data_IF_744635426854
#
_entry.id   IF_744635426854
#
_cell.length_a   1.000
_cell.length_b   1.000
_cell.length_c   1.000
_cell.angle_alpha   90.00
_cell.angle_beta   90.00
_cell.angle_gamma   90.00
#
_symmetry.space_group_name_H-M   'P 1'
#
loop_
_entity.id
_entity.type
_entity.pdbx_description
1 polymer ?
#
# COMPACT_ATOMS: atom_id res chain seq x y z
N UNK A 1 17.54 20.93 5.50
CA UNK A 1 19.04 20.01 5.18
C UNK A 1 19.56 18.76 5.21
N UNK A 2 18.96 18.37 6.31
CA UNK A 2 18.64 16.67 6.08
C UNK A 2 18.19 15.74 5.31
N UNK A 3 16.78 16.10 4.68
CA UNK A 3 16.31 15.18 4.09
C UNK A 3 16.52 16.06 2.26
N UNK A 4 17.44 17.25 2.13
CA UNK A 4 18.19 17.59 0.63
C UNK A 4 19.35 16.48 0.46
N UNK A 5 20.16 16.23 1.84
CA UNK A 5 21.16 15.52 1.89
C UNK A 5 20.86 13.85 1.71
N UNK A 6 19.23 13.60 2.48
CA UNK A 6 19.14 11.98 2.02
C UNK A 6 18.59 12.26 0.44
N UNK A 7 18.18 13.08 -0.22
CA UNK A 7 18.39 13.10 -1.65
C UNK A 7 19.35 12.88 -2.65
N UNK A 8 20.39 13.47 -2.04
CA UNK A 8 21.39 13.37 -2.62
C UNK A 8 22.19 12.07 -2.28
N UNK A 9 22.29 11.75 -1.21
CA UNK A 9 22.45 10.39 -0.91
C UNK A 9 22.09 9.00 -1.44
N UNK A 10 20.60 9.25 -1.89
CA UNK A 10 19.66 8.83 -2.53
C UNK A 10 19.93 8.01 -3.85
N UNK A 11 20.29 9.89 -4.76
CA UNK A 11 20.42 9.32 -5.96
C UNK A 11 21.87 9.19 -5.86
N UNK A 12 22.80 9.08 -5.53
CA UNK A 12 24.30 8.37 -5.35
C UNK A 12 24.50 7.21 -5.09
N UNK A 13 23.76 6.50 -3.57
CA UNK A 13 23.57 5.47 -3.17
C UNK A 13 22.58 4.24 -3.28
N UNK A 14 21.31 5.17 -3.79
CA UNK A 14 20.10 4.32 -3.97
C UNK A 14 19.62 3.73 -2.97
N UNK A 15 19.87 4.70 -1.79
CA UNK A 15 19.48 4.33 -0.03
C UNK A 15 19.14 5.57 0.24
N UNK A 16 17.93 5.20 1.20
CA UNK A 16 17.19 6.52 2.62
C UNK A 16 18.19 6.51 3.46
N UNK A 17 19.32 7.71 4.07
CA UNK A 17 19.41 8.08 5.29
C UNK A 17 19.03 7.54 6.35
N UNK A 18 19.41 7.38 7.89
CA UNK A 18 18.81 6.71 8.91
C UNK A 18 18.18 7.68 9.42
N UNK A 19 16.82 7.43 9.73
CA UNK A 19 15.60 8.74 10.10
C UNK A 19 15.39 9.82 9.11
N UNK A 20 15.61 9.40 7.94
CA UNK A 20 15.09 10.69 6.69
C UNK A 20 13.10 10.30 6.75
N UNK A 21 13.10 9.23 6.90
CA UNK A 21 11.10 9.02 7.59
C UNK A 21 10.81 10.28 8.85
N UNK A 22 11.65 10.26 9.75
CA UNK A 22 11.31 11.64 10.87
C UNK A 22 11.41 12.66 10.59
N UNK A 23 12.39 12.75 9.29
CA UNK A 23 12.72 14.58 8.74
C UNK A 23 11.66 14.53 7.81
N UNK A 24 11.06 13.28 7.32
CA UNK A 24 9.82 13.80 6.67
C UNK A 24 8.91 14.11 7.01
N UNK A 25 8.41 13.41 8.07
CA UNK A 25 7.31 13.87 9.38
C UNK A 25 7.48 15.16 9.23
N UNK A 26 8.30 15.81 10.32
CA UNK A 26 8.38 17.00 10.40
C UNK A 26 8.09 17.67 9.45
N UNK A 27 8.76 18.24 8.52
CA UNK A 27 8.63 18.42 7.53
C UNK A 27 7.18 18.64 7.19
N UNK A 28 6.43 17.29 6.64
CA UNK A 28 5.08 17.92 6.39
C UNK A 28 4.26 18.25 7.19
N UNK A 29 4.56 18.02 8.85
CA UNK A 29 3.88 18.69 9.40
C UNK A 29 3.82 20.32 10.11
N UNK A 30 5.06 20.57 9.37
CA UNK A 30 5.17 22.52 8.96
C UNK A 30 4.92 22.85 7.67
N UNK A 31 4.53 22.04 6.51
CA UNK A 31 4.72 22.83 5.60
C UNK A 31 3.19 22.02 5.09
N UNK A 32 2.64 21.06 5.20
CA UNK A 32 1.00 20.50 5.07
C UNK A 32 1.36 20.06 3.49
N UNK A 33 2.59 19.27 2.98
CA UNK A 33 2.88 18.21 2.17
C UNK A 33 3.69 19.17 1.24
N UNK A 34 3.80 20.43 0.55
CA UNK A 34 4.63 21.37 0.15
C UNK A 34 6.09 20.65 -0.46
N UNK A 35 6.85 20.17 0.94
CA UNK A 35 8.16 19.75 0.71
C UNK A 35 8.01 17.89 -0.39
N UNK A 36 7.06 17.67 0.32
CA UNK A 36 6.57 16.71 -0.66
C UNK A 36 6.95 16.72 -2.19
N UNK A 37 6.26 17.16 -2.36
CA UNK A 37 5.48 17.94 -3.62
C UNK A 37 7.14 18.24 -4.38
N UNK A 38 7.89 19.03 -3.60
CA UNK A 38 9.32 19.35 -4.11
C UNK A 38 10.50 17.96 -4.59
N UNK A 39 10.50 17.39 -3.43
CA UNK A 39 11.01 15.71 -3.49
C UNK A 39 10.57 15.22 -4.47
N UNK A 40 8.78 14.76 -4.72
CA UNK A 40 8.82 13.81 -5.47
C UNK A 40 9.02 14.64 -6.97
N UNK A 41 9.10 15.47 -7.50
CA UNK A 41 9.38 16.18 -8.74
C UNK A 41 10.62 16.40 -9.00
N UNK A 42 11.54 16.28 -8.29
CA UNK A 42 13.35 16.28 -8.28
C UNK A 42 13.37 14.89 -8.05
N UNK A 43 12.69 13.49 -7.81
CA UNK A 43 13.12 12.24 -7.80
C UNK A 43 12.33 11.84 -8.75
N UNK A 44 11.81 12.08 -9.19
CA UNK A 44 10.72 10.96 -10.41
C UNK A 44 11.33 10.95 -11.51
N UNK A 45 11.45 9.79 -11.93
CA UNK A 45 12.40 9.38 -13.18
C UNK A 45 11.22 9.87 -14.27
N UNK A 46 11.52 9.91 -15.59
CA UNK A 46 11.11 9.58 -16.79
C UNK A 46 10.22 8.61 -16.58
N UNK A 47 9.10 8.70 -17.35
CA UNK A 47 8.25 7.03 -17.90
C UNK A 47 9.13 6.31 -18.64
N UNK A 48 9.20 5.65 -18.69
CA UNK A 48 9.94 4.66 -20.04
C UNK A 48 9.54 4.17 -20.84
N UNK A 49 9.68 4.10 -22.06
CA UNK A 49 8.70 3.39 -23.18
C UNK A 49 8.12 1.85 -22.98
N UNK A 50 7.03 1.93 -23.14
CA UNK A 50 6.21 0.62 -22.76
C UNK A 50 6.81 -0.67 -23.55
N UNK A 51 7.58 -1.54 -22.97
CA UNK A 51 7.56 -2.67 -23.61
C UNK A 51 6.72 -3.78 -23.07
N UNK A 52 5.88 -4.02 -24.25
CA UNK A 52 5.02 -4.98 -24.45
C UNK A 52 4.84 -6.21 -23.51
N UNK A 53 4.41 -6.39 -22.60
CA UNK A 53 4.84 -7.91 -21.59
C UNK A 53 3.36 -7.92 -21.45
N UNK A 54 2.76 -8.14 -22.64
CA UNK A 54 1.35 -9.32 -22.63
C UNK A 54 0.88 -10.26 -21.32
N UNK A 55 1.00 -9.54 -20.08
CA UNK A 55 0.82 -10.85 -19.30
C UNK A 55 -0.18 -9.75 -18.21
N UNK A 56 -1.93 -9.81 -18.26
CA UNK A 56 -2.42 -9.58 -17.38
C UNK A 56 -3.63 -9.96 -16.78
N UNK A 57 -3.68 -10.20 -15.48
CA UNK A 57 -4.21 -10.94 -14.90
C UNK A 57 -5.81 -10.35 -15.35
N UNK A 58 -6.18 -9.41 -15.37
CA UNK A 58 -6.95 -8.78 -16.16
C UNK A 58 -7.58 -9.04 -17.30
N UNK A 59 -8.69 -9.48 -17.21
CA UNK A 59 -9.50 -9.99 -18.98
C UNK A 59 -9.72 -8.64 -20.28
N UNK A 60 -9.88 -7.45 -19.41
CA UNK A 60 -10.02 -6.46 -20.70
C UNK A 60 -9.13 -5.05 -20.34
N UNK A 61 -8.22 -5.03 -20.82
CA UNK A 61 -7.24 -3.98 -20.74
C UNK A 61 -7.84 -2.55 -21.05
N UNK A 62 -8.94 -2.15 -20.43
CA UNK A 62 -8.81 -0.49 -20.26
C UNK A 62 -8.56 -0.03 -18.94
N UNK A 63 -7.24 1.35 -19.03
CA UNK A 63 -7.05 2.13 -18.47
C UNK A 63 -8.28 2.80 -17.46
N UNK A 64 -9.22 1.94 -16.65
CA UNK A 64 -10.40 2.08 -16.25
C UNK A 64 -10.04 3.19 -15.13
N UNK A 65 -8.99 3.60 -14.24
CA UNK A 65 -9.27 4.50 -13.05
C UNK A 65 -8.05 5.57 -13.93
N UNK A 66 -8.80 6.87 -13.66
CA UNK A 66 -8.14 8.12 -14.48
C UNK A 66 -7.20 8.58 -13.02
N UNK A 67 -6.11 8.48 -13.53
CA UNK A 67 -4.99 9.62 -12.27
C UNK A 67 -5.80 10.56 -11.95
N UNK A 68 -6.56 11.15 -12.65
CA UNK A 68 -7.62 12.22 -12.29
C UNK A 68 -8.04 11.82 -11.14
N UNK A 69 -8.89 10.66 -11.28
CA UNK A 69 -9.64 10.08 -9.93
C UNK A 69 -8.96 9.92 -8.95
N UNK A 70 -7.87 9.47 -8.57
CA UNK A 70 -7.03 9.44 -7.73
C UNK A 70 -6.31 10.62 -7.05
N UNK A 71 -6.19 11.69 -7.94
CA UNK A 71 -5.18 12.70 -7.76
C UNK A 71 -6.33 13.66 -7.22
N UNK A 72 -7.66 13.93 -7.40
CA UNK A 72 -8.68 14.47 -6.99
C UNK A 72 -9.39 13.94 -6.12
N UNK A 73 -9.52 12.77 -5.39
CA UNK A 73 -9.84 12.19 -4.39
C UNK A 73 -9.02 11.42 -3.32
N UNK A 74 -7.89 11.02 -4.11
CA UNK A 74 -6.92 9.76 -3.12
C UNK A 74 -7.57 8.72 -3.14
N UNK A 75 -8.41 8.48 -3.58
CA UNK A 75 -8.62 6.58 -3.68
C UNK A 75 -9.68 6.75 -5.13
N UNK A 76 -9.55 5.23 -5.75
CA UNK A 76 -10.31 4.87 -7.15
C UNK A 76 -10.41 3.40 -7.08
N UNK A 77 -11.66 2.99 -7.16
CA UNK A 77 -12.19 1.59 -6.93
C UNK A 77 -11.63 0.90 -8.77
N UNK A 78 -10.83 -0.20 -8.47
CA UNK A 78 -10.83 -0.60 -9.88
C UNK A 78 -12.07 -1.13 -10.67
N UNK A 79 -12.47 -1.09 -11.43
CA UNK A 79 -13.33 -1.51 -12.04
C UNK A 79 -13.43 -2.41 -12.94
N UNK A 80 -12.69 -3.53 -12.55
CA UNK A 80 -12.95 -5.29 -13.11
C UNK A 80 -12.11 -5.53 -11.55
N UNK A 81 -12.98 -6.31 -11.20
CA UNK A 81 -12.14 -7.49 -9.79
C UNK A 81 -10.65 -8.38 -10.20
N UNK A 82 -10.71 -8.95 -9.30
CA UNK A 82 -9.25 -9.75 -9.79
C UNK A 82 -10.37 -11.12 -9.95
N UNK A 83 -9.04 -11.96 -11.00
CA UNK A 83 -10.00 -13.09 -11.62
C UNK A 83 -10.15 -14.27 -10.95
N UNK A 84 -11.26 -15.11 -10.35
CA UNK A 84 -12.03 -16.02 -9.10
C UNK A 84 -11.06 -16.68 -9.19
N UNK A 85 -9.85 -16.95 -9.93
CA UNK A 85 -8.90 -18.43 -9.85
C UNK A 85 -8.03 -17.90 -9.10
N UNK A 86 -7.29 -16.76 -9.57
CA UNK A 86 -5.96 -16.11 -8.68
C UNK A 86 -6.66 -15.55 -7.59
N UNK A 87 -7.63 -15.58 -7.09
CA UNK A 87 -8.08 -14.72 -5.57
C UNK A 87 -8.09 -16.52 -5.26
N UNK A 88 -9.01 -16.98 -5.48
CA UNK A 88 -8.94 -18.70 -5.01
C UNK A 88 -7.55 -19.15 -4.16
N UNK A 89 -6.57 -19.35 -5.56
CA UNK A 89 -5.16 -19.17 -4.92
C UNK A 89 -4.50 -18.49 -3.67
N UNK A 90 -5.08 -17.18 -3.79
CA UNK A 90 -3.76 -15.79 -2.84
C UNK A 90 -4.98 -16.50 -1.23
N UNK A 91 -6.67 -17.20 -1.08
CA UNK A 91 -6.73 -17.26 0.08
C UNK A 91 -6.56 -18.81 0.53
N UNK A 92 -6.23 -19.48 -0.33
CA UNK A 92 -5.12 -21.00 -0.45
C UNK A 92 -4.07 -20.38 0.11
N UNK A 93 -3.22 -19.44 -0.36
CA UNK A 93 -2.14 -19.31 0.14
C UNK A 93 -2.23 -18.56 1.55
N UNK A 94 -3.13 -17.88 1.90
CA UNK A 94 -3.08 -17.35 3.76
C UNK A 94 -3.66 -18.45 4.50
N UNK A 95 -4.04 -19.90 3.99
CA UNK A 95 -4.51 -20.71 4.35
C UNK A 95 -3.30 -21.41 5.06
N UNK A 96 -1.84 -21.51 4.48
CA UNK A 96 -1.13 -22.61 4.30
C UNK A 96 0.36 -21.56 4.82
N UNK A 97 0.50 -20.04 4.52
CA UNK A 97 1.49 -19.41 5.07
C UNK A 97 1.41 -19.66 7.12
N UNK A 98 2.24 -19.25 7.01
CA UNK A 98 2.47 -18.65 8.64
C UNK A 98 2.01 -17.28 8.82
N UNK A 99 1.47 -16.45 9.44
CA UNK A 99 1.34 -15.53 9.86
C UNK A 99 1.51 -14.63 11.23
N UNK A 100 2.18 -13.42 11.78
CA UNK A 100 2.54 -13.39 12.55
C UNK A 100 1.54 -12.46 13.75
N UNK A 101 0.94 -13.31 14.77
CA UNK A 101 -0.24 -13.02 15.44
C UNK A 101 0.09 -11.59 16.69
N UNK A 102 1.02 -11.06 16.18
CA UNK A 102 1.65 -10.16 17.68
C UNK A 102 2.73 -10.57 18.90
N UNK A 103 2.85 -12.01 18.33
CA UNK A 103 3.38 -12.95 19.68
C UNK A 103 4.38 -14.06 18.35
N UNK A 104 3.93 -14.60 17.95
CA UNK A 104 4.38 -15.42 17.31
C UNK A 104 3.95 -15.90 15.70
N UNK A 105 4.47 -16.52 15.21
CA UNK A 105 3.91 -16.85 14.08
C UNK A 105 3.10 -18.42 13.59
N UNK A 106 1.86 -18.03 12.90
CA UNK A 106 0.51 -19.35 13.65
C UNK A 106 0.35 -19.17 11.68
N UNK A 107 -0.21 -20.48 11.68
CA UNK A 107 -1.53 -20.51 10.74
C UNK A 107 -2.65 -19.88 11.11
N UNK A 108 -3.49 -19.23 10.78
CA UNK A 108 -4.72 -18.37 10.95
C UNK A 108 -5.92 -19.44 10.88
N UNK A 109 -6.33 -19.55 12.15
CA UNK A 109 -7.22 -19.74 12.24
C UNK A 109 -8.87 -19.47 13.26
N UNK A 110 -9.55 -19.71 12.32
CA UNK A 110 -10.73 -18.31 12.64
C UNK A 110 -11.65 -18.98 14.36
N UNK A 111 -10.92 -20.36 14.43
CA UNK A 111 -11.80 -20.96 16.00
C UNK A 111 -10.92 -20.42 16.96
N UNK A 112 -9.69 -19.96 16.88
CA UNK A 112 -8.56 -19.70 17.77
C UNK A 112 -7.54 -18.59 17.63
N UNK A 113 -9.09 -17.08 17.47
CA UNK A 113 -8.44 -16.06 17.01
C UNK A 113 -8.06 -15.22 18.84
N UNK A 114 -6.80 -14.77 18.44
CA UNK A 114 -6.24 -14.07 19.73
C UNK A 114 -5.72 -12.68 19.60
N UNK A 115 -5.74 -12.21 18.22
CA UNK A 115 -5.12 -10.78 17.96
C UNK A 115 -6.51 -10.22 16.78
N UNK A 116 -6.38 -9.06 16.94
CA UNK A 116 -7.24 -7.72 15.92
C UNK A 116 -6.98 -8.34 14.24
N UNK A 117 -5.26 -8.38 14.18
CA UNK A 117 -4.53 -8.30 12.93
C UNK A 117 -3.58 -9.56 13.09
N UNK A 118 -3.60 -10.16 11.66
CA UNK A 118 -2.16 -11.39 11.36
C UNK A 118 -1.24 -11.11 10.20
N UNK A 119 -0.06 -10.65 10.37
CA UNK A 119 0.32 -10.21 9.30
C UNK A 119 1.21 -11.20 8.82
N UNK A 120 1.28 -11.51 7.14
CA UNK A 120 2.34 -12.31 6.29
C UNK A 120 3.37 -11.22 6.38
N UNK A 121 4.86 -12.13 6.54
CA UNK A 121 5.53 -11.72 5.91
C UNK A 121 5.76 -11.26 4.00
N UNK A 122 6.49 -10.02 4.02
CA UNK A 122 6.45 -9.89 2.71
C UNK A 122 7.77 -10.64 2.25
N UNK A 123 8.74 -11.13 2.44
CA UNK A 123 9.62 -12.00 2.03
C UNK A 123 8.76 -13.34 1.42
N UNK A 124 8.07 -13.89 2.42
CA UNK A 124 7.23 -15.00 2.54
C UNK A 124 5.99 -14.70 1.01
N UNK A 125 5.40 -13.72 0.69
CA UNK A 125 4.71 -13.42 0.22
C UNK A 125 5.11 -13.27 -1.53
N UNK A 126 6.42 -12.56 -1.44
CA UNK A 126 7.43 -12.16 -3.01
C UNK A 126 8.02 -13.53 -3.47
N UNK A 127 7.99 -14.50 -2.50
CA UNK A 127 8.35 -16.10 -3.07
C UNK A 127 7.20 -16.98 -3.39
N UNK A 128 5.73 -16.45 -3.79
CA UNK A 128 4.84 -16.88 -4.20
C UNK A 128 4.29 -16.58 -5.70
N UNK A 129 4.56 -18.05 -6.80
CA UNK A 129 4.12 -17.73 -7.78
C UNK A 129 2.55 -16.61 -8.12
N UNK A 130 1.65 -16.90 -7.55
CA UNK A 130 0.53 -15.93 -7.29
C UNK A 130 0.41 -14.63 -7.06
N UNK A 131 1.49 -14.11 -6.43
CA UNK A 131 2.04 -12.77 -6.01
C UNK A 131 3.01 -12.38 -6.70
N UNK A 132 3.79 -13.15 -7.28
CA UNK A 132 4.64 -12.53 -8.70
C UNK A 132 3.96 -12.17 -9.78
N UNK A 133 2.69 -12.90 -9.90
CA UNK A 133 2.21 -12.55 -11.10
C UNK A 133 1.18 -11.55 -11.03
N UNK A 134 0.97 -11.09 -9.99
CA UNK A 134 0.29 -9.79 -9.54
C UNK A 134 1.31 -8.31 -9.76
N UNK A 135 2.34 -8.74 -9.51
CA UNK A 135 3.44 -7.91 -9.47
C UNK A 135 3.84 -7.04 -10.94
N UNK A 136 3.53 -8.64 -11.74
CA UNK A 136 4.36 -8.57 -13.03
C UNK A 136 3.02 -7.76 -14.16
N UNK A 137 1.86 -7.13 -13.33
CA UNK A 137 0.78 -7.45 -14.07
C UNK A 137 0.42 -5.97 -14.74
N UNK A 138 0.79 -5.94 -15.69
CA UNK A 138 1.32 -4.59 -16.97
C UNK A 138 -0.21 -3.90 -16.17
N UNK A 139 -1.37 -3.67 -16.09
CA UNK A 139 -2.09 -2.82 -15.81
C UNK A 139 -2.64 -2.10 -14.42
N UNK A 140 -2.05 -3.08 -13.25
CA UNK A 140 -1.32 -2.18 -11.93
C UNK A 140 -0.26 -1.17 -11.73
N UNK A 141 0.63 -2.07 -12.62
CA UNK A 141 2.08 -1.01 -13.38
C UNK A 141 1.58 0.43 -13.91
N UNK A 142 0.75 0.12 -14.55
CA UNK A 142 0.51 1.63 -15.40
C UNK A 142 -0.55 2.31 -15.01
N UNK A 143 -1.81 2.01 -14.01
CA UNK A 143 -2.06 2.57 -12.73
C UNK A 143 -0.99 3.51 -11.70
N UNK A 144 -0.04 3.01 -11.49
CA UNK A 144 0.89 3.24 -10.75
C UNK A 144 1.87 4.32 -11.48
N UNK A 145 2.33 4.09 -12.96
CA UNK A 145 2.68 5.19 -13.44
C UNK A 145 2.11 6.35 -14.06
N UNK A 146 0.99 6.34 -14.34
CA UNK A 146 -0.18 7.68 -15.04
C UNK A 146 -0.27 8.33 -13.27
N UNK A 147 -0.67 8.03 -12.12
CA UNK A 147 -0.57 8.27 -10.91
C UNK A 147 0.65 9.29 -10.45
N UNK A 148 2.25 8.73 -11.16
CA UNK A 148 3.37 9.17 -10.34
C UNK A 148 3.64 10.54 -11.23
N UNK A 149 3.19 9.88 -12.70
CA UNK A 149 3.28 11.05 -14.02
C UNK A 149 5.06 10.21 -14.10
N UNK A 150 5.63 9.12 -14.01
CA UNK A 150 6.84 8.59 -13.63
C UNK A 150 6.81 6.90 -13.46
N UNK A 151 8.30 6.72 -13.80
CA UNK A 151 8.29 5.45 -13.61
C UNK A 151 8.25 4.79 -12.36
N UNK A 152 7.48 3.68 -11.99
CA UNK A 152 7.33 3.55 -10.68
C UNK A 152 7.96 2.17 -10.07
N UNK A 153 8.32 2.42 -8.82
CA UNK A 153 9.21 1.31 -8.20
C UNK A 153 7.93 0.30 -7.03
N UNK A 154 8.02 -0.79 -7.19
CA UNK A 154 7.02 -1.77 -6.46
C UNK A 154 8.07 -1.50 -5.35
N UNK A 155 7.63 -1.91 -4.32
CA UNK A 155 7.95 -1.56 -2.86
C UNK A 155 7.90 -2.68 -2.36
N UNK A 156 6.88 -2.91 -1.91
CA UNK A 156 6.41 -4.71 -1.33
C UNK A 156 5.15 -5.26 -1.61
N UNK A 157 4.78 -6.12 -1.29
CA UNK A 157 3.29 -7.15 -1.09
C UNK A 157 3.02 -6.79 0.37
N UNK A 158 1.91 -6.31 0.65
CA UNK A 158 1.71 -7.23 2.27
C UNK A 158 0.04 -7.24 2.72
N UNK A 159 -0.31 -8.54 3.33
CA UNK A 159 -0.96 -9.36 3.75
C UNK A 159 -1.23 -9.69 4.66
N UNK A 160 -2.61 -9.60 5.21
CA UNK A 160 -3.12 -9.79 6.63
C UNK A 160 -4.56 -10.13 6.31
N UNK A 161 -4.92 -10.98 7.55
CA UNK A 161 -6.14 -11.07 8.17
C UNK A 161 -6.58 -9.94 9.53
N UNK A 162 -7.93 -9.66 9.08
CA UNK A 162 -8.28 -8.51 10.16
C UNK A 162 -9.47 -9.45 10.89
N UNK A 163 -9.45 -9.42 12.49
CA UNK A 163 -10.34 -10.28 13.24
C UNK A 163 -11.38 -8.98 14.13
N UNK A 164 -12.60 -9.87 14.29
CA UNK A 164 -13.42 -9.06 15.78
C UNK A 164 -12.88 -8.80 16.78
N UNK A 165 -11.78 -9.70 16.94
CA UNK A 165 -11.13 -9.95 18.53
C UNK A 165 -11.40 -7.89 18.84
N UNK A 166 -11.50 -8.15 20.39
CA UNK A 166 -11.28 -6.77 21.31
C UNK A 166 -12.62 -6.28 20.86
N UNK A 167 -12.75 -5.21 22.05
CA UNK A 167 -14.34 -4.43 22.30
C UNK A 167 -13.77 -3.48 21.66
N UNK A 168 -12.56 -2.47 21.53
CA UNK A 168 -12.56 -1.06 21.30
C UNK A 168 -11.53 -1.09 19.83
N UNK A 169 -11.21 -0.13 18.91
CA UNK A 169 -10.38 -0.28 18.12
C UNK A 169 -8.99 0.16 18.68
N UNK A 170 -8.24 -0.62 17.75
CA UNK A 170 -6.61 -0.80 17.70
C UNK A 170 -6.07 -0.07 17.04
N UNK A 171 -5.43 0.82 17.37
CA UNK A 171 -4.16 1.41 16.66
C UNK A 171 -3.43 0.78 15.89
N UNK A 172 -2.83 -0.98 16.85
CA UNK A 172 -1.78 -1.43 15.97
C UNK A 172 -2.39 -2.49 15.14
N UNK A 173 -3.86 -2.35 14.94
CA UNK A 173 -4.57 -3.14 13.57
C UNK A 173 -5.16 -1.63 12.53
N UNK A 174 -4.60 -0.54 12.48
CA UNK A 174 -5.01 0.61 11.87
C UNK A 174 -6.53 0.77 11.89
N UNK A 175 -7.08 0.75 13.01
CA UNK A 175 -8.44 0.91 13.09
C UNK A 175 -8.83 2.36 13.37
N UNK A 176 -7.67 3.50 13.38
CA UNK A 176 -8.31 4.89 14.35
C UNK A 176 -7.43 5.24 12.74
N UNK A 177 -7.61 6.63 12.58
CA UNK A 177 -7.62 7.21 11.31
C UNK A 177 -5.97 7.75 11.76
N UNK A 178 -5.31 7.50 10.43
CA UNK A 178 -3.60 7.57 10.49
C UNK A 178 -3.60 8.58 8.72
N UNK A 179 -2.55 8.51 8.65
CA UNK A 179 -1.97 8.80 7.14
C UNK A 179 -0.57 8.49 6.97
N UNK A 180 -0.05 7.69 5.82
CA UNK A 180 0.87 6.99 6.04
C UNK A 180 1.97 7.73 5.06
N UNK A 181 3.05 8.13 5.78
CA UNK A 181 4.53 8.54 5.17
C UNK A 181 5.85 8.16 4.84
N UNK A 182 5.57 6.98 4.88
CA UNK A 182 6.81 6.06 4.14
C UNK A 182 7.77 6.22 3.20
N UNK A 183 7.04 6.75 2.12
CA UNK A 183 7.50 7.54 0.71
C UNK A 183 7.20 8.81 0.68
N UNK A 184 7.94 9.59 0.08
CA UNK A 184 7.52 10.80 -0.69
C UNK A 184 6.13 11.01 -1.27
N UNK A 185 6.08 10.14 -2.44
CA UNK A 185 4.84 9.50 -2.69
C UNK A 185 4.21 8.23 -2.80
N UNK A 186 3.44 7.61 -2.48
CA UNK A 186 3.12 6.30 -2.31
C UNK A 186 1.60 6.01 -2.92
N UNK A 187 1.91 4.89 -3.70
CA UNK A 187 -0.18 4.07 -3.76
C UNK A 187 0.03 2.61 -3.78
N UNK A 188 -1.30 2.67 -2.80
CA UNK A 188 -1.12 1.50 -2.87
C UNK A 188 -2.19 0.75 -3.13
N UNK A 189 -2.85 -0.23 -4.08
CA UNK A 189 -3.84 -0.80 -4.82
C UNK A 189 -3.83 -2.61 -3.46
N UNK A 190 -5.45 -2.38 -3.43
CA UNK A 190 -5.47 -3.16 -1.99
C UNK A 190 -6.60 -4.34 -2.93
N UNK A 191 -6.49 -5.89 -2.55
CA UNK A 191 -7.70 -6.23 -3.05
C UNK A 191 -8.13 -6.96 -2.08
N UNK A 192 -9.70 -7.14 -1.90
CA UNK A 192 -10.58 -7.76 -1.01
C UNK A 192 -10.16 -9.10 -1.25
N UNK A 193 -9.54 -9.73 -0.43
CA UNK A 193 -9.74 -11.39 -0.82
C UNK A 193 -11.34 -12.08 -0.27
N UNK A 194 -11.61 -11.76 0.59
CA UNK A 194 -13.15 -11.91 1.37
C UNK A 194 -14.20 -10.70 1.18
N UNK A 195 -15.90 -11.04 0.84
CA UNK A 195 -16.50 -10.11 1.19
C UNK A 195 -15.97 -9.37 2.35
N UNK A 196 -16.41 -7.85 1.61
CA UNK A 196 -16.58 -6.83 2.54
C UNK A 196 -17.53 -5.58 2.56
N UNK A 197 -18.28 -5.60 3.96
CA UNK A 197 -19.52 -5.08 3.94
C UNK A 197 -19.24 -3.77 5.49
N UNK A 198 -20.27 -3.63 5.84
CA UNK A 198 -20.27 -2.85 6.90
C UNK A 198 -19.91 -3.42 8.29
N UNK A 199 -20.07 -4.75 8.01
CA UNK A 199 -19.93 -5.15 9.69
C UNK A 199 -18.43 -5.86 9.82
N UNK A 200 -17.81 -6.20 8.47
CA UNK A 200 -16.35 -6.87 8.65
C UNK A 200 -15.04 -6.16 8.39
N UNK A 201 -15.18 -4.71 8.86
CA UNK A 201 -14.38 -3.58 8.38
C UNK A 201 -13.87 -3.04 7.45
N UNK A 202 -14.92 -2.44 6.65
CA UNK A 202 -14.48 -1.68 5.44
C UNK A 202 -13.45 -0.57 5.64
N UNK A 203 -12.61 -0.62 4.65
CA UNK A 203 -11.61 0.70 4.88
C UNK A 203 -12.33 2.15 4.44
N UNK A 204 -12.26 3.42 4.94
CA UNK A 204 -12.50 4.62 5.41
C UNK A 204 -11.59 5.44 4.81
N UNK A 205 -11.73 6.18 4.00
CA UNK A 205 -11.19 7.54 3.54
C UNK A 205 -11.80 8.44 4.00
N UNK A 206 -11.02 9.60 4.56
CA UNK A 206 -11.30 11.53 3.80
C UNK A 206 -11.18 11.68 2.81
N UNK A 207 -12.33 12.24 1.44
CA UNK A 207 -11.42 12.52 0.52
C UNK A 207 -10.90 13.74 0.47
N UNK A 208 -10.01 13.46 -0.54
CA UNK A 208 -9.03 14.78 -0.75
C UNK A 208 -8.31 15.39 0.55
N UNK A 209 -8.20 14.81 1.67
CA UNK A 209 -7.05 14.94 2.52
C UNK A 209 -5.56 14.81 2.46
N UNK A 210 -5.40 13.98 0.96
CA UNK A 210 -3.59 13.91 0.91
C UNK A 210 -3.37 15.05 0.07
N UNK A 211 -4.01 16.35 -0.44
CA UNK A 211 -4.06 17.60 -0.81
C UNK A 211 -2.75 17.82 -0.03
N UNK A 212 -2.16 19.22 -0.52
CA UNK A 212 -1.69 20.21 -0.28
C UNK A 212 -2.32 20.86 0.69
N UNK A 213 -1.98 21.43 1.76
CA UNK A 213 -2.69 22.35 2.93
C UNK A 213 -4.19 21.93 3.44
N UNK A 214 -4.26 20.13 3.11
CA UNK A 214 -5.45 19.87 3.20
C UNK A 214 -6.24 19.60 4.77
N UNK A 215 -4.78 19.12 5.45
CA UNK A 215 -4.66 18.51 7.13
C UNK A 215 -5.20 19.78 7.46
N UNK A 216 -5.76 20.09 8.72
CA UNK A 216 -6.10 21.05 10.05
C UNK A 216 -4.91 20.97 10.55
N UNK A 217 -4.40 22.09 10.93
CA UNK A 217 -2.62 22.62 11.65
C UNK A 217 -2.76 22.15 12.70
N UNK A 218 -3.86 21.93 13.15
CA UNK A 218 -4.37 21.73 14.94
C UNK A 218 -4.40 20.07 15.02
N UNK A 219 -4.44 19.25 14.07
CA UNK A 219 -4.39 17.75 13.31
C UNK A 219 -2.99 17.64 13.37
N UNK A 220 -2.44 18.31 13.11
CA UNK A 220 -0.75 17.74 12.24
C UNK A 220 0.30 18.24 13.68
N UNK A 221 -0.21 19.50 14.19
CA UNK A 221 0.49 19.53 15.96
C UNK A 221 0.42 18.91 16.78
N UNK A 222 -0.27 17.79 16.65
CA UNK A 222 -0.36 16.52 17.34
C UNK A 222 0.77 15.75 17.11
N UNK A 223 1.19 16.04 15.79
CA UNK A 223 2.55 15.01 15.20
C UNK A 223 1.93 13.65 15.21
N UNK A 224 2.54 12.82 14.66
CA UNK A 224 2.46 11.24 13.57
C UNK A 224 1.34 10.02 14.69
N UNK A 225 0.30 10.71 14.71
CA UNK A 225 -0.57 10.14 16.04
C UNK A 225 -1.92 9.51 15.02
N UNK A 226 -2.30 8.69 15.53
CA UNK A 226 -3.75 8.27 15.44
C UNK A 226 -5.06 8.69 16.12
N UNK A 227 -5.66 9.35 15.28
CA UNK A 227 -6.87 10.06 15.52
C UNK A 227 -8.20 8.96 15.45
N UNK A 228 -8.81 9.67 16.52
CA UNK A 228 -10.16 9.04 16.65
C UNK A 228 -11.52 9.58 16.05
N UNK A 229 -12.16 8.65 15.46
CA UNK A 229 -13.89 9.35 14.58
C UNK A 229 -14.34 10.75 15.33
N UNK A 230 -14.70 10.99 16.45
CA UNK A 230 -14.95 11.55 17.11
C UNK A 230 -14.12 12.92 16.91
N UNK A 231 -13.07 12.62 17.19
CA UNK A 231 -11.96 13.77 16.93
C UNK A 231 -11.59 14.29 16.03
N UNK A 232 -11.54 13.29 14.68
CA UNK A 232 -11.52 14.10 13.52
C UNK A 232 -12.65 14.76 12.39
N UNK A 233 -13.81 14.55 12.87
CA UNK A 233 -15.11 14.47 12.57
C UNK A 233 -15.19 15.85 12.95
N UNK A 234 -14.70 16.69 14.08
CA UNK A 234 -14.84 17.44 14.46
C UNK A 234 -14.04 18.81 12.89
N UNK A 235 -13.08 18.14 12.27
CA UNK A 235 -12.90 18.88 11.15
C UNK A 235 -12.95 18.52 9.93
N UNK A 236 -13.94 17.76 9.49
CA UNK A 236 -13.86 17.26 8.21
C UNK A 236 -15.44 17.55 8.32
N UNK A 237 -16.01 17.93 6.89
CA UNK A 237 -17.63 17.48 6.76
C UNK A 237 -17.52 15.78 6.79
N UNK A 238 -19.01 15.27 6.99
CA UNK A 238 -19.35 13.88 7.40
C UNK A 238 -19.44 13.19 5.67
N UNK A 239 -19.74 14.39 4.47
CA UNK A 239 -19.88 13.81 3.38
C UNK A 239 -18.26 13.49 2.50
N UNK A 240 -17.50 14.19 2.99
CA UNK A 240 -15.98 13.77 3.03
C UNK A 240 -15.68 12.27 3.29
N UNK A 241 -15.96 11.87 4.44
CA UNK A 241 -16.00 10.54 4.90
C UNK A 241 -16.58 9.30 3.98
N UNK A 242 -16.05 8.29 3.50
CA UNK A 242 -15.74 7.62 2.07
C UNK A 242 -15.84 6.56 2.84
N UNK A 243 -16.72 5.42 2.38
CA UNK A 243 -16.38 3.51 2.86
C UNK A 243 -16.55 2.65 1.80
N UNK A 244 -15.19 2.00 1.69
CA UNK A 244 -15.36 1.22 0.64
C UNK A 244 -15.49 -0.63 0.85
N UNK A 245 -16.67 -0.96 0.12
CA UNK A 245 -16.98 -2.21 0.41
C UNK A 245 -17.07 -2.56 -1.02
N UNK A 246 -16.60 -3.86 -0.91
CA UNK A 246 -16.67 -4.58 -2.56
C UNK A 246 -16.95 -6.43 -2.28
N UNK A 247 -17.49 -7.03 -2.91
CA UNK A 247 -17.40 -8.22 -2.98
C UNK A 247 -15.76 -9.41 -3.16
N UNK A 248 -15.45 -10.12 -2.72
CA UNK A 248 -14.41 -11.02 -2.84
C UNK A 248 -13.94 -11.01 -4.10
N UNK A 249 -12.34 -10.32 -4.25
CA UNK A 249 -12.13 -10.00 -5.78
C UNK A 249 -12.22 -8.44 -6.03
N UNK A 250 -12.81 -7.87 -5.37
CA UNK A 250 -12.96 -6.15 -5.60
C UNK A 250 -11.51 -5.63 -5.74
N UNK A 251 -11.49 -4.19 -5.75
CA UNK A 251 -9.86 -4.04 -5.85
C UNK A 251 -10.18 -2.63 -5.87
N UNK A 252 -9.52 -1.75 -5.33
CA UNK A 252 -8.54 -0.06 -5.16
C UNK A 252 -7.56 0.03 -4.88
N UNK A 253 -7.73 1.44 -5.92
CA UNK A 253 -6.04 2.21 -5.36
C UNK A 253 -6.25 3.63 -4.51
N UNK A 254 -5.22 3.57 -3.80
CA UNK A 254 -5.47 4.35 -2.59
C UNK A 254 -4.25 5.44 -2.49
N UNK A 255 -3.83 6.86 -2.25
CA UNK A 255 -2.83 7.58 -1.64
C UNK A 255 -3.10 7.52 -0.11
N UNK A 256 -2.09 6.80 0.31
CA UNK A 256 -2.53 6.56 1.78
C UNK A 256 -2.26 8.17 2.90
N UNK A 257 -1.68 9.23 1.61
CA UNK A 257 -1.34 10.06 2.58
C UNK A 257 -2.73 10.54 3.22
N UNK A 258 -3.65 10.26 2.29
CA UNK A 258 -5.35 10.52 2.84
C UNK A 258 -5.09 10.44 4.56
N UNK A 259 -6.32 10.41 5.45
CA UNK A 259 -6.75 10.40 6.23
C UNK A 259 -7.59 8.75 5.82
N UNK A 260 -7.03 7.88 6.46
CA UNK A 260 -7.59 6.75 6.37
C UNK A 260 -7.48 5.64 7.63
N UNK A 261 -8.31 4.96 7.70
CA UNK A 261 -8.25 3.76 8.58
C UNK A 261 -9.01 2.22 7.85
N UNK A 262 -8.73 1.27 8.39
CA UNK A 262 -9.55 -0.42 8.53
C UNK A 262 -10.94 -0.24 9.64
N UNK A 263 -12.09 0.33 9.18
CA UNK A 263 -12.81 0.38 10.65
C UNK A 263 -12.74 -1.16 11.38
N UNK A 264 -13.01 -1.04 12.51
CA UNK A 264 -12.97 -2.24 13.49
C UNK A 264 -14.06 -3.36 13.13
N UNK A 265 -14.03 -4.54 13.17
CA UNK A 265 -15.13 -5.63 12.49
C UNK A 265 -15.98 -5.71 13.43
N UNK A 266 -16.93 -6.31 13.31
CA UNK A 266 -17.93 -6.37 14.22
C UNK A 266 -18.58 -7.72 14.12
N UNK A 267 -18.11 -8.64 13.23
CA UNK A 267 -18.29 -10.51 12.69
C UNK A 267 -17.71 -10.44 11.74
N UNK A 268 -17.13 -11.89 11.30
CA UNK A 268 -16.49 -12.27 10.49
C UNK A 268 -14.93 -12.11 10.73
N UNK A 269 -14.48 -12.52 9.46
CA UNK A 269 -12.75 -12.07 9.29
C UNK A 269 -12.86 -11.42 7.87
N UNK A 270 -11.50 -10.41 7.38
CA UNK A 270 -11.48 -9.78 6.17
C UNK A 270 -9.43 -10.10 5.68
N UNK A 271 -9.85 -10.47 4.77
CA UNK A 271 -8.35 -10.80 4.40
C UNK A 271 -7.82 -10.03 3.52
N UNK A 272 -7.30 -9.10 3.18
CA UNK A 272 -6.54 -8.16 2.10
C UNK A 272 -5.44 -8.32 1.80
N UNK A 273 -5.05 -8.31 0.63
CA UNK A 273 -3.72 -8.36 0.42
C UNK A 273 -3.48 -7.02 -0.51
N UNK A 274 -2.64 -6.07 -0.50
CA UNK A 274 -2.07 -4.68 -0.63
C UNK A 274 -0.46 -4.99 -1.33
N UNK A 275 -0.27 -3.72 -2.71
CA UNK A 275 0.78 -3.94 -3.45
C UNK A 275 0.92 -2.41 -2.74
N UNK A 276 2.56 -2.37 -2.71
CA UNK A 276 2.66 -1.26 -2.48
C UNK A 276 3.64 -0.18 -3.94
N UNK A 277 3.58 0.70 -4.03
CA UNK A 277 4.10 1.27 -5.15
C UNK A 277 4.92 2.80 -4.55
N UNK A 278 5.99 3.10 -5.10
CA UNK A 278 6.33 4.29 -4.68
C UNK A 278 7.14 4.77 -5.78
N UNK A 279 7.33 5.97 -5.94
CA UNK A 279 7.92 7.01 -6.66
C UNK A 279 9.07 7.36 -6.66
N UNK A 280 9.76 7.06 -5.60
CA UNK A 280 11.37 6.85 -5.25
C UNK A 280 10.88 5.83 -3.82
N UNK A 281 12.62 5.86 -3.52
CA UNK A 281 12.82 4.80 -2.37
C UNK A 281 13.11 5.92 -1.22
N UNK A 282 13.10 7.24 -1.11
CA UNK A 282 13.14 8.74 -0.35
C UNK A 282 12.02 8.07 0.94
N UNK A 283 12.09 8.00 1.95
CA UNK A 283 11.50 7.95 3.30
C UNK A 283 12.60 6.70 4.31
N UNK A 284 11.34 5.51 4.36
CA UNK A 284 11.55 4.58 5.49
C UNK A 284 12.64 4.09 4.78
N UNK A 285 13.63 3.39 5.30
CA UNK A 285 14.67 2.31 5.55
C UNK A 285 14.47 0.99 5.12
N UNK A 286 13.39 0.54 4.09
CA UNK A 286 12.94 -1.20 4.54
C UNK A 286 14.39 -1.82 3.84
N UNK A 287 14.46 -3.06 4.41
CA UNK A 287 14.84 -4.23 3.45
C UNK A 287 14.64 -4.67 2.70
N UNK A 288 15.70 -5.08 0.90
CA UNK A 288 15.22 -5.36 0.41
C UNK A 288 14.57 -7.13 0.33
N UNK A 289 13.54 -6.88 -0.13
CA UNK A 289 12.81 -8.50 -0.52
C UNK A 289 13.93 -9.11 -0.61
N UNK A 290 13.65 -10.16 -0.75
CA UNK A 290 14.48 -11.63 -0.85
C UNK A 290 14.07 -12.50 -1.74
N UNK A 291 14.37 -12.44 -3.20
CA UNK A 291 13.76 -13.51 -3.84
C UNK A 291 14.28 -14.62 -3.90
N UNK A 292 14.05 -15.45 -3.43
CA UNK A 292 14.36 -16.93 -3.33
C UNK A 292 14.38 -17.78 -4.65
N UNK A 293 12.83 -17.89 -4.29
CA UNK A 293 11.86 -19.25 -5.33
C UNK A 293 11.10 -18.04 -6.67
N UNK A 294 12.32 -17.28 -7.57
CA UNK A 294 11.08 -16.85 -8.42
C UNK A 294 11.25 -17.62 -9.59
N UNK A 295 9.85 -17.74 -10.23
CA UNK A 295 9.26 -18.08 -11.57
C UNK A 295 10.30 -17.79 -12.66
N UNK A 296 10.47 -18.49 -13.60
CA UNK A 296 11.43 -17.67 -14.93
C UNK A 296 10.81 -16.85 -16.14
N UNK A 297 9.23 -16.34 -15.41
CA UNK A 297 8.90 -15.28 -16.07
C UNK A 297 8.93 -13.92 -15.26
N UNK A 298 9.18 -14.46 -14.02
CA UNK A 298 9.33 -13.47 -13.03
C UNK A 298 10.41 -13.04 -13.03
N UNK A 299 11.94 -13.87 -13.24
CA UNK A 299 13.31 -13.47 -13.06
C UNK A 299 13.64 -12.52 -14.69
N UNK A 300 12.94 -13.16 -15.94
CA UNK A 300 12.79 -12.13 -17.20
C UNK A 300 12.10 -11.09 -16.78
N UNK A 301 11.10 -11.12 -16.57
CA UNK A 301 10.55 -9.39 -16.20
C UNK A 301 11.37 -8.38 -15.20
N UNK A 302 12.07 -9.30 -13.89
CA UNK A 302 12.92 -8.35 -13.15
C UNK A 302 14.39 -7.91 -13.78
N UNK A 303 14.89 -9.10 -14.89
CA UNK A 303 16.05 -8.58 -15.79
C UNK A 303 15.56 -7.39 -16.72
N UNK A 304 14.59 -7.16 -17.28
CA UNK A 304 13.83 -6.26 -18.32
C UNK A 304 13.33 -5.47 -17.81
N UNK A 305 12.82 -4.86 -16.06
CA UNK A 305 12.52 -4.05 -15.29
C UNK A 305 13.54 -3.32 -14.18
N UNK A 306 14.51 -3.49 -14.24
CA UNK A 306 15.48 -3.12 -12.60
C UNK A 306 14.88 -2.20 -12.03
N UNK A 307 14.97 -0.96 -12.58
CA UNK A 307 14.37 0.08 -12.20
C UNK A 307 12.83 -0.34 -11.34
N UNK A 308 11.96 -0.90 -11.64
CA UNK A 308 10.94 -1.30 -11.09
C UNK A 308 11.26 -2.12 -9.80
N UNK A 309 11.93 -3.46 -10.27
CA UNK A 309 12.39 -4.18 -9.31
C UNK A 309 13.92 -3.54 -8.38
N UNK A 310 13.81 -2.07 -8.31
CA UNK A 310 15.44 -2.23 -7.44
C UNK A 310 15.13 -2.56 -5.88
N UNK A 311 13.88 -2.25 -5.24
CA UNK A 311 13.84 -3.08 -4.30
C UNK A 311 14.19 -4.41 -3.93
N UNK A 312 14.04 -5.37 -4.85
CA UNK A 312 14.35 -6.89 -4.72
C UNK A 312 16.03 -6.84 -4.43
N UNK A 313 16.31 -8.16 -3.76
CA UNK A 313 17.52 -8.78 -3.53
C UNK A 313 17.28 -10.11 -4.62
N UNK A 314 17.97 -10.81 -5.26
CA UNK A 314 18.04 -12.52 -5.72
C UNK A 314 18.98 -12.67 -4.44
N UNK A 315 18.22 -14.06 -4.03
CA UNK A 315 19.24 -14.45 -3.44
C UNK A 315 19.82 -15.86 -4.39
N UNK A 316 21.40 -16.33 -4.36
CA UNK A 316 22.09 -16.91 -5.23
C UNK A 316 20.98 -18.42 -4.71
N UNK A 317 20.64 -18.89 -5.28
CA UNK A 317 20.58 -20.51 -5.56
C UNK A 317 21.53 -21.44 -5.59
N UNK A 318 22.52 -21.68 -4.04
CA UNK A 318 23.73 -22.23 -4.19
C UNK A 318 23.15 -23.95 -4.49
#
# INVERSE_FOLDING_TARGET
IYVSLSCVYLKIFRKSLKNTNNALVNLYSIDNGKTLIFFHNTLKTKRLKKTKISNTIYENHKPLISAEELNEKGYAKLSQNLNTNHVNELVKLATTLKCFNGEKFVLFDEKSITNTRYNFDSNDLINQSSIQQLIMDEYLIDIAREYFDSEPIFDMPVMWWSTPFGNVPSSNAAQLYHYDLERVKWLKIFFYLTDVNDSNGPHQYIEKSHKVNSKPIELLSKGYKRISDDEIGNYYNIDSFKVIKGLKGSAFAADTLCWHKGTKLIKGNRLVLELNYASSLLGTNHEKLKVKTPTDSFKLFCKKNSFYTKNFKFEKLY
#
